data_IF_063514013752
#
_entry.id   IF_063514013752
#
_cell.length_a   1.000
_cell.length_b   1.000
_cell.length_c   1.000
_cell.angle_alpha   90.00
_cell.angle_beta   90.00
_cell.angle_gamma   90.00
#
_symmetry.space_group_name_H-M   'P 1'
#
loop_
_entity.id
_entity.type
_entity.pdbx_description
1 polymer ?
#
# COMPACT_ATOMS: atom_id res chain seq x y z
N UNK A 1 15.76 8.68 -26.24
CA UNK A 1 15.31 8.63 -24.76
C UNK A 1 13.74 8.28 -24.87
N UNK A 2 13.37 6.93 -23.92
CA UNK A 2 11.87 6.75 -24.30
C UNK A 2 10.85 7.13 -22.73
N UNK A 3 9.72 7.31 -23.08
CA UNK A 3 9.36 7.62 -21.87
C UNK A 3 7.85 6.48 -21.64
N UNK A 4 8.16 5.64 -20.89
CA UNK A 4 6.91 4.67 -20.08
C UNK A 4 6.79 5.14 -18.94
N UNK A 5 5.82 4.96 -18.25
CA UNK A 5 4.82 5.15 -17.93
C UNK A 5 3.69 4.16 -17.22
N UNK A 6 4.20 3.45 -15.52
CA UNK A 6 3.89 2.38 -15.21
C UNK A 6 3.21 2.68 -13.99
N UNK A 7 2.37 1.77 -13.09
CA UNK A 7 1.36 1.73 -12.13
C UNK A 7 0.11 2.04 -12.01
N UNK A 8 -0.24 2.37 -11.43
CA UNK A 8 -2.34 2.38 -10.27
C UNK A 8 -3.01 3.19 -11.49
N UNK A 9 -1.73 4.64 -11.92
CA UNK A 9 -2.63 5.68 -12.34
C UNK A 9 -2.71 5.77 -14.05
N UNK A 10 -1.71 4.63 -14.05
CA UNK A 10 -2.08 4.09 -15.88
C UNK A 10 -3.09 3.30 -15.95
N UNK A 11 -3.47 2.46 -15.11
CA UNK A 11 -4.64 1.43 -15.25
C UNK A 11 -5.83 2.09 -14.80
N UNK A 12 -6.15 3.33 -13.89
CA UNK A 12 -7.72 4.08 -13.97
C UNK A 12 -7.53 5.00 -15.33
N UNK A 13 -6.78 5.49 -15.84
CA UNK A 13 -6.86 6.95 -16.28
C UNK A 13 -5.51 6.65 -17.51
N UNK A 14 -5.84 5.30 -18.23
CA UNK A 14 -4.18 5.01 -19.78
C UNK A 14 -5.07 6.02 -21.04
N UNK A 15 -6.53 6.04 -20.81
CA UNK A 15 -6.86 7.41 -22.13
C UNK A 15 -6.61 8.82 -21.73
N UNK A 16 -6.92 8.93 -20.85
CA UNK A 16 -6.53 10.07 -20.47
C UNK A 16 -4.90 10.38 -20.60
N UNK A 17 -4.03 9.71 -19.84
CA UNK A 17 -2.70 9.73 -19.72
C UNK A 17 -2.07 10.76 -21.46
N UNK A 18 -2.44 9.88 -22.15
CA UNK A 18 -2.09 9.86 -23.75
C UNK A 18 -2.56 11.32 -24.20
N UNK A 19 -3.58 11.45 -23.64
CA UNK A 19 -4.50 13.47 -23.81
C UNK A 19 -3.66 14.48 -23.27
N UNK A 20 -3.17 13.94 -22.04
CA UNK A 20 -2.13 14.81 -21.07
C UNK A 20 -1.02 15.08 -21.28
N UNK A 21 -0.33 13.77 -21.43
CA UNK A 21 1.01 13.87 -22.27
C UNK A 21 0.75 12.73 -23.99
N UNK A 22 1.21 13.30 -24.44
CA UNK A 22 1.08 12.54 -26.02
C UNK A 22 2.44 12.12 -26.23
N UNK A 23 3.29 12.40 -25.80
CA UNK A 23 4.62 12.20 -25.71
C UNK A 23 5.30 10.88 -25.03
N UNK A 24 3.97 9.97 -24.48
CA UNK A 24 3.94 8.98 -23.48
C UNK A 24 4.21 7.87 -24.99
N UNK A 25 5.95 6.50 -24.78
CA UNK A 25 5.94 5.86 -25.56
C UNK A 25 5.34 4.51 -25.38
N UNK A 26 4.78 4.44 -23.95
CA UNK A 26 4.85 3.11 -23.47
C UNK A 26 3.82 3.43 -22.20
N UNK A 27 2.75 2.67 -21.71
CA UNK A 27 1.73 2.63 -20.56
C UNK A 27 1.69 1.50 -20.12
N UNK A 28 2.31 1.06 -19.01
CA UNK A 28 2.33 -0.23 -18.21
C UNK A 28 0.96 -0.29 -17.50
N UNK A 29 0.25 -1.45 -16.76
CA UNK A 29 -0.66 -0.99 -15.84
C UNK A 29 -0.15 -2.01 -14.63
N UNK A 30 -0.88 -2.48 -13.54
CA UNK A 30 -0.13 -3.03 -13.14
C UNK A 30 -0.56 -4.69 -12.83
N UNK A 31 -1.08 -5.29 -14.06
CA UNK A 31 -0.99 -6.28 -14.56
C UNK A 31 -0.08 -6.42 -15.78
N UNK A 32 0.65 -5.28 -16.01
CA UNK A 32 1.43 -5.51 -17.54
C UNK A 32 3.11 -5.95 -17.12
N UNK A 33 2.97 -5.85 -16.24
CA UNK A 33 4.84 -5.55 -15.60
C UNK A 33 5.53 -6.58 -15.96
N UNK A 34 5.18 -7.54 -16.59
CA UNK A 34 5.72 -8.46 -17.77
C UNK A 34 6.52 -7.75 -19.27
N UNK A 35 5.55 -7.23 -19.47
CA UNK A 35 5.73 -6.65 -20.40
C UNK A 35 6.34 -5.11 -20.78
N UNK A 36 7.16 -4.98 -19.64
CA UNK A 36 8.32 -3.94 -18.96
C UNK A 36 9.64 -3.67 -20.13
N UNK A 37 10.24 -4.95 -20.07
CA UNK A 37 11.01 -5.45 -21.37
C UNK A 37 10.54 -4.91 -22.53
N UNK A 38 9.56 -5.27 -23.16
CA UNK A 38 8.92 -4.91 -24.25
C UNK A 38 8.85 -3.75 -24.40
N UNK A 39 8.02 -2.69 -23.90
CA UNK A 39 8.24 -1.36 -23.51
C UNK A 39 9.13 -0.16 -23.96
N UNK A 40 10.60 -1.13 -22.73
CA UNK A 40 11.47 -0.55 -22.82
C UNK A 40 12.77 -0.69 -24.15
N UNK A 41 12.23 -1.93 -24.74
CA UNK A 41 12.68 -2.14 -26.02
C UNK A 41 12.52 -1.09 -27.31
N UNK A 42 13.52 -1.01 -28.19
CA UNK A 42 13.26 0.05 -29.14
C UNK A 42 12.24 -1.14 -30.39
N UNK A 43 10.93 -0.40 -31.01
CA UNK A 43 10.36 -0.94 -32.24
C UNK A 43 10.92 -0.77 -33.21
N UNK A 44 11.56 -2.13 -33.81
CA UNK A 44 12.24 -2.09 -35.61
C UNK A 44 11.11 -0.97 -36.36
N UNK A 45 11.35 0.10 -36.42
CA UNK A 45 10.03 0.57 -37.71
C UNK A 45 11.03 -0.29 -39.11
N UNK A 46 10.38 -1.11 -39.46
CA UNK A 46 10.58 -1.36 -40.57
C UNK A 46 11.10 -0.34 -41.56
N UNK A 47 11.96 -0.19 -42.13
CA UNK A 47 12.91 0.03 -43.08
C UNK A 47 11.62 0.21 -44.12
N UNK A 48 10.59 1.39 -44.43
CA UNK A 48 10.63 1.38 -45.76
C UNK A 48 11.58 1.76 -46.75
N UNK A 49 11.30 1.18 -47.49
CA UNK A 49 12.69 0.72 -49.00
C UNK A 49 11.84 1.83 -49.72
N UNK A 50 12.74 2.93 -49.59
CA UNK A 50 12.61 4.08 -50.06
C UNK A 50 12.19 3.81 -51.70
N UNK A 51 11.26 3.77 -52.60
CA UNK A 51 10.94 3.72 -53.91
C UNK A 51 9.65 5.04 -54.21
N UNK A 52 9.76 5.44 -55.31
CA UNK A 52 9.17 6.54 -55.53
C UNK A 52 8.66 7.95 -54.79
N UNK A 53 9.31 9.05 -54.95
CA UNK A 53 8.98 10.69 -54.76
C UNK A 53 7.72 10.69 -55.73
N UNK A 54 6.97 11.39 -54.59
CA UNK A 54 5.34 12.38 -55.17
C UNK A 54 4.99 12.80 -53.96
N UNK A 55 4.81 13.83 -53.39
CA UNK A 55 4.85 14.85 -52.45
C UNK A 55 2.87 14.51 -52.47
N UNK A 56 2.74 14.82 -50.93
CA UNK A 56 1.43 14.73 -51.26
C UNK A 56 1.11 15.93 -50.51
N UNK A 57 -0.03 16.85 -51.08
CA UNK A 57 -0.77 18.33 -50.90
C UNK A 57 -1.18 17.87 -49.02
N UNK A 58 -1.09 19.23 -48.91
CA UNK A 58 -2.13 19.17 -47.70
C UNK A 58 -2.95 19.04 -47.52
N UNK A 59 -3.37 18.14 -46.16
CA UNK A 59 -4.82 17.70 -46.16
C UNK A 59 -4.94 16.02 -45.79
N UNK A 60 -5.40 15.27 -44.74
CA UNK A 60 -5.84 14.07 -44.88
C UNK A 60 -7.34 14.15 -44.16
N UNK A 61 -8.01 14.13 -45.04
CA UNK A 61 -9.29 13.57 -44.75
C UNK A 61 -9.23 11.85 -44.62
N UNK A 62 -9.65 11.58 -43.70
CA UNK A 62 -10.16 9.81 -43.50
C UNK A 62 -10.72 8.98 -44.92
N UNK A 63 -10.04 8.76 -45.83
CA UNK A 63 -11.08 7.72 -46.53
C UNK A 63 -11.83 6.14 -45.62
N UNK A 64 -13.11 5.96 -45.77
CA UNK A 64 -13.81 5.19 -45.53
C UNK A 64 -13.63 4.34 -46.90
N UNK A 65 -13.86 3.05 -46.99
CA UNK A 65 -13.79 1.78 -47.81
C UNK A 65 -14.70 0.51 -47.11
N UNK A 66 -15.71 0.62 -47.83
CA UNK A 66 -16.75 -0.30 -47.44
C UNK A 66 -16.71 -1.21 -48.64
N UNK A 67 -17.09 -2.65 -48.90
CA UNK A 67 -18.10 -3.51 -49.49
C UNK A 67 -17.62 -4.71 -49.61
N UNK A 68 -18.26 -5.63 -48.28
CA UNK A 68 -18.49 -6.93 -49.00
C UNK A 68 -17.77 -7.99 -49.57
N UNK A 69 -17.67 -9.19 -49.22
CA UNK A 69 -17.77 -10.79 -48.97
C UNK A 69 -17.24 -11.63 -50.22
N UNK A 70 -16.81 -12.72 -49.63
CA UNK A 70 -17.24 -13.91 -49.67
C UNK A 70 -15.89 -14.56 -49.56
N UNK A 71 -15.62 -15.80 -48.36
CA UNK A 71 -15.27 -17.26 -48.19
C UNK A 71 -14.01 -17.39 -48.14
N UNK A 72 -13.23 -18.44 -47.30
CA UNK A 72 -12.79 -19.11 -47.16
C UNK A 72 -11.01 -18.72 -46.19
N UNK A 73 -11.54 -19.85 -45.00
CA UNK A 73 -10.37 -19.75 -43.83
C UNK A 73 -8.71 -20.30 -44.27
N UNK A 74 -8.08 -20.35 -43.36
CA UNK A 74 -7.25 -19.39 -41.94
C UNK A 74 -5.94 -18.88 -42.17
N UNK A 75 -5.31 -17.01 -41.88
CA UNK A 75 -4.05 -17.72 -41.92
C UNK A 75 -3.99 -16.24 -40.47
N UNK A 76 -2.93 -16.95 -39.77
CA UNK A 76 -2.04 -16.43 -38.34
C UNK A 76 -1.98 -14.71 -38.72
N UNK A 77 -3.16 -13.56 -37.91
CA UNK A 77 -2.80 -12.60 -37.58
C UNK A 77 -3.82 -11.63 -37.14
N UNK A 78 -4.42 -12.20 -35.94
CA UNK A 78 -5.70 -11.08 -35.45
C UNK A 78 -4.79 -9.88 -34.63
N UNK A 79 -4.72 -8.89 -34.98
CA UNK A 79 -4.95 -7.71 -34.60
C UNK A 79 -5.97 -7.41 -34.16
N UNK A 80 -6.62 -7.78 -32.65
CA UNK A 80 -7.34 -7.17 -32.09
C UNK A 80 -7.74 -5.47 -32.08
N UNK A 81 -9.27 -5.15 -32.34
CA UNK A 81 -9.47 -3.69 -32.82
C UNK A 81 -10.07 -3.14 -31.32
N UNK A 82 -9.43 -2.17 -31.33
CA UNK A 82 -10.11 -1.40 -30.20
C UNK A 82 -10.91 -0.38 -30.29
N UNK A 83 -12.32 -0.72 -29.58
CA UNK A 83 -13.75 0.22 -29.42
C UNK A 83 -13.09 1.30 -29.01
N UNK A 84 -14.04 2.36 -30.09
CA UNK A 84 -14.00 3.69 -29.94
C UNK A 84 -15.08 3.86 -28.36
N UNK A 85 -14.45 5.00 -27.55
CA UNK A 85 -15.22 5.80 -26.67
C UNK A 85 -16.64 5.00 -26.36
N UNK A 86 -16.36 4.58 -24.27
CA UNK A 86 -17.73 4.68 -24.25
C UNK A 86 -17.51 4.51 -22.22
N UNK A 87 -18.30 5.14 -21.68
CA UNK A 87 -18.27 5.22 -19.94
C UNK A 87 -17.64 3.80 -19.55
N UNK A 88 -17.28 4.48 -17.95
CA UNK A 88 -17.06 3.35 -16.69
C UNK A 88 -17.39 1.98 -17.34
N UNK A 89 -18.61 2.17 -17.39
CA UNK A 89 -19.11 0.72 -17.74
C UNK A 89 -18.32 -0.07 -18.86
N UNK A 90 -17.83 1.01 -20.15
CA UNK A 90 -17.49 -0.09 -21.25
C UNK A 90 -15.82 -0.42 -20.49
N UNK A 91 -14.90 0.71 -19.89
CA UNK A 91 -14.13 -0.06 -19.38
C UNK A 91 -14.31 -1.07 -18.23
N UNK A 92 -15.25 -1.33 -17.49
CA UNK A 92 -15.76 -2.62 -16.96
C UNK A 92 -15.88 -3.92 -17.62
N UNK A 93 -16.45 -3.78 -18.92
CA UNK A 93 -16.65 -4.77 -19.44
C UNK A 93 -15.22 -4.61 -20.72
N UNK A 94 -14.71 -4.08 -21.22
CA UNK A 94 -13.25 -4.15 -21.38
C UNK A 94 -12.23 -5.14 -20.58
N UNK A 95 -12.55 -4.28 -18.93
CA UNK A 95 -11.71 -5.13 -18.03
C UNK A 95 -12.34 -6.79 -17.77
N UNK A 96 -13.10 -6.60 -18.27
CA UNK A 96 -14.48 -8.02 -18.16
C UNK A 96 -13.72 -9.05 -19.13
N UNK A 97 -13.58 -8.34 -20.34
CA UNK A 97 -13.21 -9.33 -21.81
C UNK A 97 -11.46 -9.79 -21.26
N UNK A 98 -10.87 -8.60 -21.21
CA UNK A 98 -9.56 -8.92 -20.92
C UNK A 98 -9.41 -10.08 -19.97
N UNK A 99 -10.15 -9.92 -18.36
CA UNK A 99 -10.06 -10.96 -17.64
C UNK A 99 -10.50 -12.14 -17.86
N UNK A 100 -11.54 -12.13 -19.29
CA UNK A 100 -11.55 -13.33 -20.21
C UNK A 100 -10.36 -14.24 -20.75
N UNK A 101 -9.75 -12.61 -21.23
CA UNK A 101 -8.17 -13.30 -22.14
C UNK A 101 -7.11 -13.72 -21.25
N UNK A 102 -7.34 -13.50 -20.03
CA UNK A 102 -5.99 -13.34 -18.95
C UNK A 102 -6.31 -14.33 -17.83
N UNK A 103 -7.44 -14.35 -17.60
CA UNK A 103 -8.10 -15.21 -16.52
C UNK A 103 -7.92 -16.52 -17.05
N UNK A 104 -7.14 -17.16 -17.15
CA UNK A 104 -6.90 -18.82 -17.05
C UNK A 104 -5.47 -18.60 -16.01
N UNK A 105 -5.67 -18.16 -15.55
CA UNK A 105 -4.50 -18.15 -14.42
C UNK A 105 -5.80 -18.40 -12.93
N UNK A 106 -5.06 -19.80 -12.62
CA UNK A 106 -5.95 -20.75 -11.89
C UNK A 106 -5.96 -19.80 -10.10
N UNK A 107 -7.51 -20.77 -9.55
CA UNK A 107 -7.43 -19.81 -8.05
C UNK A 107 -5.64 -19.80 -7.39
N UNK A 108 -5.44 -19.00 -6.60
CA UNK A 108 -3.77 -18.85 -6.34
C UNK A 108 -3.27 -18.43 -7.02
N UNK A 109 -3.23 -17.79 -8.57
CA UNK A 109 -2.18 -17.19 -8.92
C UNK A 109 -1.70 -15.82 -8.17
N UNK A 110 -0.21 -15.98 -7.86
CA UNK A 110 0.27 -14.60 -7.42
C UNK A 110 1.49 -14.24 -7.83
N UNK A 111 2.11 -12.98 -8.14
CA UNK A 111 2.89 -12.40 -8.81
C UNK A 111 4.21 -12.80 -7.79
N UNK A 112 5.37 -13.52 -8.07
CA UNK A 112 6.98 -13.70 -7.34
C UNK A 112 7.44 -12.15 -7.54
N UNK A 113 8.18 -11.79 -6.72
CA UNK A 113 9.16 -11.12 -6.59
C UNK A 113 10.23 -11.35 -6.20
N UNK A 114 10.82 -12.92 -6.43
CA UNK A 114 11.86 -13.36 -6.24
C UNK A 114 13.01 -13.18 -7.55
N UNK A 115 14.40 -12.83 -7.54
CA UNK A 115 15.60 -12.40 -8.12
C UNK A 115 15.61 -10.62 -8.20
N UNK A 116 14.62 -9.73 -7.67
CA UNK A 116 14.44 -8.61 -7.46
C UNK A 116 15.70 -8.29 -7.42
N UNK A 117 15.89 -6.71 -8.28
CA UNK A 117 16.69 -5.81 -7.87
C UNK A 117 15.77 -4.88 -6.85
N UNK A 118 17.07 -4.57 -5.71
CA UNK A 118 16.27 -3.24 -4.51
C UNK A 118 16.78 -2.25 -5.22
N UNK A 119 15.92 -1.21 -4.68
CA UNK A 119 15.88 0.36 -4.85
C UNK A 119 16.31 1.08 -3.27
N UNK A 120 15.40 0.22 -2.45
CA UNK A 120 15.93 0.63 -0.91
C UNK A 120 17.16 0.87 -0.36
N UNK A 121 17.24 1.39 0.73
CA UNK A 121 18.46 1.26 1.56
C UNK A 121 19.17 -0.30 1.86
N UNK A 122 20.34 -0.59 2.15
CA UNK A 122 20.55 -1.80 2.84
C UNK A 122 19.62 -2.85 3.46
N UNK A 123 19.41 -1.90 4.45
CA UNK A 123 19.62 -2.82 5.70
C UNK A 123 17.62 -2.92 5.94
N UNK A 124 17.04 -2.22 5.19
CA UNK A 124 15.53 -2.90 4.83
C UNK A 124 15.08 -3.04 3.74
N UNK A 125 13.71 -3.51 3.64
CA UNK A 125 12.93 -4.16 2.12
C UNK A 125 11.42 -4.04 2.89
N UNK A 126 10.23 -3.98 1.39
CA UNK A 126 9.19 -3.79 1.84
C UNK A 126 8.92 -5.20 1.03
N UNK A 127 8.58 -6.56 1.71
CA UNK A 127 7.81 -7.98 1.60
C UNK A 127 6.61 -7.75 1.58
N UNK A 128 5.93 -8.08 0.43
CA UNK A 128 4.62 -7.54 -0.33
C UNK A 128 4.34 -9.53 -0.06
N UNK A 129 3.38 -9.29 0.60
CA UNK A 129 2.74 -10.67 1.44
C UNK A 129 1.23 -11.02 0.68
N UNK A 130 0.68 -9.82 -0.06
CA UNK A 130 -0.12 -10.40 -0.96
C UNK A 130 -0.52 -9.19 -1.63
N UNK A 131 -1.25 -9.14 -2.48
CA UNK A 131 -1.37 -8.36 -3.84
C UNK A 131 -3.54 -8.26 -3.87
N UNK A 132 -3.95 -6.60 -4.46
CA UNK A 132 -5.36 -7.09 -3.82
C UNK A 132 -6.34 -6.89 -2.87
N UNK A 133 -7.41 -6.75 -2.83
CA UNK A 133 -8.36 -6.87 -1.60
C UNK A 133 -9.75 -7.40 -2.22
N UNK A 134 -10.16 -7.77 -0.77
CA UNK A 134 -11.18 -8.72 -0.99
C UNK A 134 -12.52 -7.54 0.00
N UNK A 135 -11.94 -6.58 0.22
CA UNK A 135 -12.66 -5.55 1.20
C UNK A 135 -13.29 -4.61 0.38
N UNK A 136 -14.59 -4.14 0.71
CA UNK A 136 -15.66 -3.72 0.11
C UNK A 136 -16.07 -2.45 0.52
N UNK A 137 -14.74 -1.06 1.11
CA UNK A 137 -14.88 -0.13 1.49
C UNK A 137 -15.66 0.86 0.44
N UNK A 138 -16.14 1.77 0.76
CA UNK A 138 -17.14 2.28 -0.30
C UNK A 138 -16.72 3.80 -0.56
N UNK A 139 -15.22 4.52 -0.19
CA UNK A 139 -14.60 4.81 -0.59
C UNK A 139 -13.23 4.56 -1.90
N UNK A 140 -13.13 3.40 -1.59
CA UNK A 140 -11.95 2.50 -2.30
C UNK A 140 -12.20 1.93 -3.45
N UNK A 141 -11.18 2.56 -4.60
CA UNK A 141 -10.93 1.63 -6.13
C UNK A 141 -9.94 0.33 -5.62
N UNK A 142 -9.47 -0.03 -4.81
CA UNK A 142 -8.51 -0.73 -5.02
C UNK A 142 -8.98 -2.34 -5.55
N UNK A 143 -10.30 -2.90 -4.93
CA UNK A 143 -10.56 -3.82 -5.68
C UNK A 143 -11.03 -3.81 -7.23
N UNK A 144 -11.32 -2.56 -7.51
CA UNK A 144 -11.72 -2.72 -9.33
C UNK A 144 -10.31 -2.24 -10.02
N UNK A 145 -8.66 -2.09 -9.26
CA UNK A 145 -7.58 -1.45 -10.13
C UNK A 145 -6.77 -2.70 -10.15
N UNK A 146 -7.04 -3.49 -9.12
CA UNK A 146 -5.71 -4.44 -8.26
C UNK A 146 -5.82 -5.87 -8.02
N UNK A 147 -7.54 -5.81 -8.55
CA UNK A 147 -8.17 -7.18 -8.47
C UNK A 147 -8.48 -7.62 -7.06
N UNK A 148 -9.42 -8.51 -6.69
CA UNK A 148 -9.36 -9.38 -5.45
C UNK A 148 -7.95 -9.94 -5.16
N UNK A 149 -8.49 -10.49 -3.58
CA UNK A 149 -7.14 -10.85 -2.72
C UNK A 149 -6.30 -11.75 -3.12
N UNK A 150 -5.00 -12.11 -3.51
CA UNK A 150 -3.94 -13.02 -3.81
C UNK A 150 -2.74 -12.65 -3.00
N UNK A 151 -2.71 -13.88 -1.93
CA UNK A 151 -1.96 -14.38 -1.40
C UNK A 151 -0.53 -14.78 -1.86
N UNK A 152 0.48 -14.48 -1.38
CA UNK A 152 2.08 -15.38 -1.51
C UNK A 152 1.79 -16.39 -0.56
N UNK A 153 1.64 -17.64 -1.34
CA UNK A 153 2.10 -19.06 -0.34
C UNK A 153 3.30 -18.24 0.48
N UNK A 154 3.19 -19.46 1.75
CA UNK A 154 4.42 -19.42 2.82
C UNK A 154 5.59 -19.77 2.18
N UNK A 155 5.73 -21.15 1.31
CA UNK A 155 6.95 -21.21 0.65
C UNK A 155 7.91 -20.20 -0.26
N UNK A 156 7.11 -19.38 -0.70
CA UNK A 156 7.62 -18.36 -1.62
C UNK A 156 8.26 -16.89 -0.94
N UNK A 157 7.09 -16.56 0.33
CA UNK A 157 7.32 -15.81 1.03
C UNK A 157 9.02 -16.24 1.80
N UNK A 158 8.98 -17.55 2.06
CA UNK A 158 10.48 -18.04 2.58
C UNK A 158 11.12 -17.87 1.75
N UNK A 159 11.43 -18.05 0.68
CA UNK A 159 12.51 -18.06 -0.70
C UNK A 159 12.65 -16.56 -0.67
N UNK A 160 11.90 -16.01 -1.01
CA UNK A 160 12.28 -14.40 -0.83
C UNK A 160 12.94 -13.90 0.24
N UNK A 161 12.69 -14.06 1.20
CA UNK A 161 13.06 -13.91 2.30
C UNK A 161 14.54 -13.86 2.27
N UNK A 162 14.61 -15.64 2.90
CA UNK A 162 16.04 -15.89 2.43
C UNK A 162 16.93 -14.98 1.41
N UNK A 163 16.47 -14.62 0.19
CA UNK A 163 17.19 -14.26 -0.93
C UNK A 163 17.68 -12.76 0.05
N UNK A 164 16.46 -12.04 0.73
CA UNK A 164 16.98 -10.78 1.33
C UNK A 164 17.67 -10.72 2.18
N UNK A 165 17.81 -11.64 3.04
CA UNK A 165 18.65 -11.91 4.20
C UNK A 165 19.64 -12.00 3.79
N UNK A 166 20.48 -12.70 2.36
CA UNK A 166 21.87 -13.12 1.82
C UNK A 166 21.92 -11.76 1.58
N UNK A 167 21.36 -11.08 1.06
CA UNK A 167 21.36 -8.77 0.45
C UNK A 167 21.62 -8.30 1.59
N UNK A 168 21.88 -8.72 2.92
CA UNK A 168 22.12 -8.21 3.96
C UNK A 168 20.88 -7.10 4.63
N UNK A 169 19.60 -7.61 4.27
CA UNK A 169 18.58 -6.87 4.56
C UNK A 169 18.31 -6.90 6.22
N UNK A 170 17.91 -6.57 7.53
CA UNK A 170 17.57 -6.28 8.34
C UNK A 170 16.30 -5.89 8.96
N UNK A 171 15.41 -5.45 8.38
CA UNK A 171 14.13 -4.80 8.60
C UNK A 171 13.30 -5.18 7.48
N UNK A 172 12.06 -6.14 7.26
CA UNK A 172 11.24 -6.59 6.70
C UNK A 172 9.61 -5.55 7.13
N UNK A 173 9.62 -5.04 6.03
CA UNK A 173 8.18 -3.68 6.17
C UNK A 173 6.92 -4.77 5.36
N UNK A 174 6.09 -5.62 5.95
CA UNK A 174 4.87 -6.51 5.48
C UNK A 174 4.29 -5.85 4.93
N UNK A 175 3.78 -5.79 3.88
CA UNK A 175 2.68 -5.41 3.18
C UNK A 175 1.66 -5.93 1.96
N UNK A 176 0.88 -5.32 2.21
CA UNK A 176 -0.42 -5.73 1.47
C UNK A 176 -1.52 -4.54 1.46
N UNK A 177 -2.35 -4.95 0.62
CA UNK A 177 -3.55 -3.73 0.69
C UNK A 177 -4.53 -4.58 2.66
N UNK A 178 -4.49 -5.55 2.54
CA UNK A 178 -5.02 -5.74 3.58
C UNK A 178 -4.52 -6.87 4.06
N UNK A 179 -3.32 -6.66 5.34
CA UNK A 179 -2.50 -7.73 5.44
C UNK A 179 -3.12 -8.97 6.84
N UNK A 180 -4.43 -8.36 7.52
CA UNK A 180 -5.22 -8.89 8.50
C UNK A 180 -5.66 -10.83 7.84
N UNK A 181 -6.18 -10.36 6.14
CA UNK A 181 -6.68 -11.28 5.92
C UNK A 181 -5.41 -11.84 4.97
N UNK A 182 -4.42 -11.94 5.15
CA UNK A 182 -3.61 -13.25 4.35
C UNK A 182 -4.09 -14.43 4.58
N UNK A 183 -3.96 -15.45 3.49
CA UNK A 183 -4.38 -16.59 3.69
C UNK A 183 -5.62 -16.86 3.44
N UNK A 184 -6.26 -16.18 3.33
CA UNK A 184 -7.75 -16.33 2.84
C UNK A 184 -8.26 -16.76 1.82
N UNK A 185 -7.95 -16.15 1.10
CA UNK A 185 -7.86 -16.64 -0.82
C UNK A 185 -7.42 -17.85 -0.59
N UNK A 186 -6.11 -18.57 -0.58
CA UNK A 186 -5.90 -19.59 -0.66
C UNK A 186 -5.85 -20.91 0.17
N UNK A 187 -6.87 -20.45 1.54
CA UNK A 187 -7.34 -21.32 2.16
C UNK A 187 -7.00 -21.73 3.31
N UNK A 188 -6.24 -20.74 3.92
CA UNK A 188 -5.30 -21.03 5.14
C UNK A 188 -6.25 -19.89 6.21
N UNK A 189 -6.97 -20.35 6.77
CA UNK A 189 -7.84 -20.28 7.84
C UNK A 189 -8.15 -21.16 9.00
N UNK A 190 -7.38 -22.15 9.42
CA UNK A 190 -6.62 -23.02 10.31
C UNK A 190 -5.86 -22.50 11.15
N UNK A 191 -6.30 -23.09 12.59
CA UNK A 191 -5.52 -22.95 13.75
C UNK A 191 -4.02 -22.62 13.69
N UNK A 192 -3.07 -21.77 13.87
CA UNK A 192 -1.69 -21.62 13.25
C UNK A 192 -1.88 -21.47 11.77
N UNK A 193 -2.53 -21.48 11.04
CA UNK A 193 -2.27 -20.75 9.71
C UNK A 193 -2.38 -19.27 9.18
N UNK A 194 -2.97 -18.67 8.33
CA UNK A 194 -2.93 -17.49 7.91
C UNK A 194 -1.67 -16.15 8.83
N UNK A 195 -2.03 -14.92 8.72
CA UNK A 195 -1.49 -13.66 9.02
C UNK A 195 -0.40 -15.12 10.32
N UNK A 196 -1.26 -14.88 11.43
CA UNK A 196 -0.49 -15.55 12.69
C UNK A 196 0.55 -16.96 12.24
N UNK A 197 0.04 -17.93 11.42
CA UNK A 197 1.53 -18.78 11.04
C UNK A 197 2.34 -18.18 9.89
N UNK A 198 2.02 -17.45 8.99
CA UNK A 198 2.61 -16.41 8.26
C UNK A 198 4.13 -15.76 9.19
N UNK A 199 3.29 -15.01 10.17
CA UNK A 199 4.20 -14.21 11.62
C UNK A 199 5.31 -14.81 12.04
N UNK A 200 4.64 -16.46 12.24
CA UNK A 200 5.72 -17.61 13.26
C UNK A 200 6.85 -18.14 12.19
N UNK A 201 6.28 -18.44 11.01
CA UNK A 201 7.09 -18.88 10.17
C UNK A 201 8.35 -17.62 9.33
N UNK A 202 8.11 -16.43 9.72
CA UNK A 202 9.25 -15.65 9.37
C UNK A 202 10.02 -15.37 10.50
N UNK A 203 9.76 -15.18 11.67
CA UNK A 203 10.16 -15.31 12.37
C UNK A 203 11.10 -16.48 13.10
N UNK A 204 10.80 -17.54 12.59
CA UNK A 204 11.80 -19.02 13.13
C UNK A 204 12.68 -18.75 11.87
N UNK A 205 12.44 -18.47 10.46
CA UNK A 205 13.83 -18.32 9.48
C UNK A 205 14.81 -16.89 10.07
N UNK A 206 14.16 -15.55 10.74
CA UNK A 206 15.18 -14.89 11.62
C UNK A 206 15.70 -15.28 12.60
N UNK A 207 15.16 -16.15 13.43
CA UNK A 207 15.92 -16.76 14.29
C UNK A 207 16.97 -17.63 13.88
N UNK A 208 16.53 -18.42 12.77
CA UNK A 208 17.69 -19.51 12.65
C UNK A 208 19.15 -19.28 11.68
N UNK A 209 19.18 -17.69 11.24
CA UNK A 209 19.95 -17.22 10.37
C UNK A 209 21.52 -17.07 11.42
N UNK A 210 20.96 -17.16 13.50
CA UNK A 210 21.86 -17.11 13.83
C UNK A 210 23.22 -15.77 13.79
N UNK A 211 23.10 -15.16 15.38
CA UNK A 211 23.69 -14.03 15.69
C UNK A 211 23.36 -13.43 16.68
N UNK A 212 24.35 -11.97 16.89
CA UNK A 212 23.99 -11.20 18.31
C UNK A 212 21.93 -10.51 18.07
N UNK A 213 22.22 -10.34 16.59
CA UNK A 213 20.61 -9.47 16.32
C UNK A 213 20.12 -10.03 15.78
N UNK A 214 18.62 -10.19 16.17
CA UNK A 214 17.80 -11.10 15.01
C UNK A 214 16.88 -9.79 14.32
N UNK A 215 16.82 -10.14 12.91
CA UNK A 215 16.29 -8.64 12.37
C UNK A 215 14.95 -8.51 12.27
N UNK A 216 14.02 -7.67 11.69
CA UNK A 216 12.82 -6.94 12.31
C UNK A 216 11.66 -7.10 11.22
N UNK A 217 9.98 -7.70 12.04
CA UNK A 217 9.16 -7.65 11.10
C UNK A 217 8.27 -6.37 11.73
N UNK A 218 7.89 -5.84 10.65
CA UNK A 218 7.20 -4.36 10.32
C UNK A 218 5.83 -5.04 9.91
N UNK A 219 4.49 -5.60 10.77
CA UNK A 219 3.47 -5.48 10.09
C UNK A 219 2.80 -3.95 9.71
N UNK A 220 2.52 -3.64 8.02
CA UNK A 220 1.95 -2.24 8.18
C UNK A 220 -0.05 -2.91 6.94
N UNK A 221 -0.55 -1.49 7.19
CA UNK A 221 -1.97 -1.83 6.70
C UNK A 221 -2.98 -2.69 6.89
N UNK A 222 -2.90 -3.34 8.48
CA UNK A 222 -3.64 -3.40 9.12
C UNK A 222 -5.45 -3.81 8.87
N UNK A 223 -6.12 -4.55 9.08
CA UNK A 223 -8.19 -4.13 9.02
C UNK A 223 -8.26 -4.24 10.19
N UNK A 224 -8.89 -3.39 10.56
CA UNK A 224 -9.23 -3.63 12.32
C UNK A 224 -10.02 -4.86 12.40
N UNK A 225 -11.29 -5.12 11.76
CA UNK A 225 -12.34 -6.24 11.80
C UNK A 225 -12.05 -7.37 12.09
N UNK A 226 -11.01 -7.71 11.26
CA UNK A 226 -10.04 -9.15 10.62
C UNK A 226 -9.18 -9.38 11.81
N UNK A 227 -8.76 -8.53 12.81
CA UNK A 227 -7.73 -9.15 14.17
C UNK A 227 -8.83 -9.93 14.68
N UNK A 228 -7.36 -11.22 14.62
CA UNK A 228 -8.29 -12.69 15.99
C UNK A 228 -7.49 -12.70 17.24
N UNK A 229 -7.56 -13.36 18.24
CA UNK A 229 -6.61 -13.06 19.54
C UNK A 229 -5.70 -13.99 19.20
N UNK A 230 -5.42 -14.72 18.58
CA UNK A 230 -4.56 -15.66 18.17
C UNK A 230 -3.18 -14.38 17.14
N UNK A 231 -3.95 -13.92 16.49
CA UNK A 231 -3.01 -12.33 15.67
C UNK A 231 -2.37 -11.60 16.69
N UNK A 232 -3.14 -11.26 17.46
CA UNK A 232 -2.50 -10.46 18.46
C UNK A 232 -1.33 -11.29 19.59
N UNK A 233 -1.37 -12.39 19.99
CA UNK A 233 -0.45 -13.33 20.56
C UNK A 233 0.75 -13.53 19.72
N UNK A 234 0.50 -13.54 18.78
CA UNK A 234 1.28 -13.61 17.76
C UNK A 234 2.28 -12.42 17.78
N UNK A 235 2.11 -11.30 17.34
CA UNK A 235 2.69 -9.82 17.20
C UNK A 235 3.19 -9.79 19.26
N UNK A 236 2.73 -9.73 19.97
CA UNK A 236 2.76 -9.92 21.30
C UNK A 236 3.91 -10.87 21.78
N UNK A 237 4.00 -12.35 21.51
CA UNK A 237 5.30 -13.01 21.98
C UNK A 237 6.24 -12.66 20.93
N UNK A 238 5.91 -12.99 19.66
CA UNK A 238 7.63 -13.22 18.83
C UNK A 238 8.36 -11.71 18.51
N UNK A 239 9.22 -12.25 19.20
CA UNK A 239 10.77 -10.89 18.75
C UNK A 239 10.67 -10.29 18.34
N UNK A 240 10.56 -11.14 16.61
CA UNK A 240 11.18 -9.90 15.41
C UNK A 240 10.32 -9.54 15.19
N UNK A 241 9.02 -9.62 16.09
CA UNK A 241 7.67 -8.65 15.31
C UNK A 241 7.67 -7.82 15.97
N UNK A 242 8.15 -6.08 15.89
CA UNK A 242 7.99 -4.71 16.25
C UNK A 242 6.63 -5.08 16.55
N UNK A 243 6.72 -4.04 17.92
CA UNK A 243 5.52 -3.53 18.85
C UNK A 243 4.92 -2.43 18.25
N UNK A 244 4.73 -2.60 16.91
CA UNK A 244 4.21 -1.32 15.51
C UNK A 244 2.78 -2.00 14.77
N UNK A 245 1.78 -1.39 15.09
CA UNK A 245 0.77 -1.45 13.86
C UNK A 245 0.21 0.06 13.04
N UNK A 246 0.16 -0.30 11.96
CA UNK A 246 -0.16 0.44 11.15
C UNK A 246 -1.50 -0.37 11.14
N UNK A 247 -2.96 0.45 11.45
CA UNK A 247 -4.22 -0.06 11.23
C UNK A 247 -4.80 1.48 11.33
N UNK A 248 -5.57 1.71 9.99
CA UNK A 248 -6.14 2.73 9.62
C UNK A 248 -8.07 2.57 9.54
N UNK A 249 -8.19 3.48 10.86
CA UNK A 249 -9.68 3.10 11.19
C UNK A 249 -10.76 3.73 10.13
N UNK A 250 -10.35 5.16 9.60
CA UNK A 250 -10.83 5.79 8.67
C UNK A 250 -12.02 6.80 9.23
N UNK A 251 -12.33 6.25 10.05
CA UNK A 251 -13.69 6.83 11.13
C UNK A 251 -13.58 6.33 12.55
N UNK A 252 -14.61 7.14 13.63
CA UNK A 252 -14.72 6.98 14.52
C UNK A 252 -16.60 6.40 14.86
N UNK A 253 -17.91 7.02 14.20
CA UNK A 253 -18.51 7.42 13.88
C UNK A 253 -19.34 5.72 13.05
N UNK A 254 -20.25 5.25 14.42
CA UNK A 254 -20.98 3.94 13.74
C UNK A 254 -21.92 4.79 12.16
N UNK A 255 -22.67 5.67 12.24
CA UNK A 255 -23.08 6.26 11.12
C UNK A 255 -22.18 6.16 9.93
N UNK A 256 -21.12 6.81 10.13
CA UNK A 256 -20.22 6.87 9.11
C UNK A 256 -19.19 5.80 8.40
N UNK A 257 -19.08 4.83 9.57
CA UNK A 257 -18.24 3.95 9.62
C UNK A 257 -19.43 2.63 8.34
N UNK A 258 -20.62 2.63 8.90
CA UNK A 258 -21.39 1.77 7.86
C UNK A 258 -21.66 2.48 6.46
N UNK A 259 -21.89 3.84 6.34
CA UNK A 259 -21.34 4.23 5.24
C UNK A 259 -20.53 4.23 4.19
N UNK A 260 -19.58 3.69 5.23
CA UNK A 260 -17.99 3.60 4.58
C UNK A 260 -17.69 1.74 4.17
N UNK A 261 -18.87 1.62 4.64
CA UNK A 261 -18.95 -0.05 4.73
C UNK A 261 -17.72 -1.15 5.57
N UNK A 262 -17.52 -0.50 6.55
CA UNK A 262 -16.33 -0.65 7.85
C UNK A 262 -16.53 -2.33 8.07
N UNK A 263 -17.80 -2.40 8.36
CA UNK A 263 -18.12 -3.49 8.92
C UNK A 263 -17.56 -3.66 10.33
N UNK A 264 -18.01 -2.46 11.56
CA UNK A 264 -17.00 -2.42 12.60
C UNK A 264 -18.00 -0.86 13.14
N UNK A 265 -17.95 -1.13 14.60
CA UNK A 265 -18.23 -0.16 14.66
C UNK A 265 -17.23 0.71 16.60
N UNK A 266 -17.79 1.64 16.95
CA UNK A 266 -16.82 2.43 18.14
C UNK A 266 -16.47 1.68 18.86
N UNK A 267 -17.63 0.76 19.32
CA UNK A 267 -17.09 -0.06 20.63
C UNK A 267 -16.43 -1.32 20.39
N UNK A 268 -16.84 -1.86 19.16
CA UNK A 268 -15.98 -2.77 18.37
C UNK A 268 -13.94 -2.58 18.39
N UNK A 269 -14.10 -1.27 17.72
CA UNK A 269 -12.41 -0.36 17.63
C UNK A 269 -11.77 -0.29 18.82
N UNK A 270 -12.78 0.55 20.10
CA UNK A 270 -12.38 0.50 21.48
C UNK A 270 -11.41 -0.65 22.01
N UNK A 271 -12.98 -1.76 22.35
CA UNK A 271 -12.39 -3.06 22.31
C UNK A 271 -11.05 -3.59 21.95
N UNK A 272 -11.00 -3.32 20.68
CA UNK A 272 -9.74 -4.06 19.58
C UNK A 272 -8.73 -3.12 20.57
N UNK A 273 -8.76 -2.13 20.61
CA UNK A 273 -7.56 -1.01 21.06
C UNK A 273 -7.16 -1.28 22.51
N UNK A 274 -8.17 -1.50 23.61
CA UNK A 274 -7.95 -1.84 24.65
C UNK A 274 -7.33 -3.53 24.97
N UNK A 275 -7.94 -4.18 24.21
CA UNK A 275 -6.93 -5.42 23.87
C UNK A 275 -5.36 -5.39 23.72
N UNK A 276 -5.32 -5.21 22.63
CA UNK A 276 -3.99 -4.80 21.62
C UNK A 276 -3.19 -4.04 22.71
N UNK A 277 -3.45 -3.11 23.88
CA UNK A 277 -2.69 -1.92 24.50
C UNK A 277 -2.11 -2.83 25.77
N UNK A 278 -3.12 -3.61 26.20
CA UNK A 278 -3.47 -4.50 27.88
C UNK A 278 -2.48 -5.76 27.22
N UNK A 279 -2.35 -6.37 26.06
CA UNK A 279 -1.77 -7.62 25.78
C UNK A 279 -0.54 -7.22 24.82
N UNK A 280 0.14 -6.53 24.22
CA UNK A 280 1.03 -5.77 24.11
C UNK A 280 1.87 -4.44 24.61
N UNK A 281 2.28 -4.49 25.44
CA UNK A 281 2.83 -3.46 26.44
C UNK A 281 3.65 -3.27 25.22
N UNK A 282 3.65 -1.42 25.51
CA UNK A 282 4.84 -0.75 24.56
C UNK A 282 4.32 -0.78 23.19
N UNK A 283 3.10 -1.43 22.63
CA UNK A 283 2.87 -1.28 20.75
C UNK A 283 2.11 0.70 20.90
N UNK A 284 3.25 0.47 19.57
CA UNK A 284 2.97 1.63 18.88
C UNK A 284 1.56 1.60 17.75
N UNK A 285 0.61 1.86 17.86
CA UNK A 285 -0.48 2.20 17.13
C UNK A 285 -0.35 3.51 16.28
N UNK A 286 -0.46 3.11 14.93
CA UNK A 286 -0.67 4.05 13.72
C UNK A 286 -2.40 4.17 13.18
N UNK A 287 -2.47 5.23 13.08
CA UNK A 287 -3.61 5.39 12.38
C UNK A 287 -3.80 6.26 10.95
N UNK A 288 -5.51 6.10 10.57
CA UNK A 288 -5.29 7.26 9.67
C UNK A 288 -7.19 7.35 9.21
N UNK A 289 -7.49 8.70 9.58
CA UNK A 289 -8.85 9.20 9.05
C UNK A 289 -9.23 9.50 8.06
N UNK A 290 -10.25 9.79 7.63
CA UNK A 290 -11.05 10.78 6.40
C UNK A 290 -11.81 11.59 7.29
N UNK A 291 -11.81 12.56 6.81
CA UNK A 291 -12.40 14.14 7.31
C UNK A 291 -13.13 14.25 6.19
N UNK A 292 -14.53 15.40 5.73
CA UNK A 292 -14.92 15.40 5.07
C UNK A 292 -15.87 14.20 4.24
N UNK A 293 -16.04 13.30 4.39
CA UNK A 293 -16.84 12.06 4.35
C UNK A 293 -18.05 12.35 3.56
N UNK A 294 -18.59 11.87 2.46
CA UNK A 294 -20.07 12.50 1.96
C UNK A 294 -21.10 11.81 2.80
N UNK A 295 -21.94 13.43 3.42
CA UNK A 295 -23.41 13.71 4.45
C UNK A 295 -22.55 13.34 5.76
N UNK A 296 -21.37 13.96 6.20
CA UNK A 296 -20.77 13.74 7.63
C UNK A 296 -21.07 15.26 8.03
N UNK A 297 -21.90 14.63 9.80
CA UNK A 297 -22.64 16.17 10.51
C UNK A 297 -21.67 16.51 11.21
N UNK A 298 -21.57 17.68 11.33
CA UNK A 298 -20.64 17.70 12.57
C UNK A 298 -20.83 17.26 14.22
N UNK A 299 -21.69 16.97 13.98
CA UNK A 299 -21.34 15.73 15.27
C UNK A 299 -21.41 14.58 15.03
N UNK A 300 -20.98 13.95 14.45
CA UNK A 300 -20.34 12.74 13.19
C UNK A 300 -18.32 13.18 13.57
N UNK A 301 -18.26 15.00 13.24
CA UNK A 301 -16.77 15.20 13.17
C UNK A 301 -16.42 15.43 14.65
N UNK A 302 -17.23 16.36 15.55
CA UNK A 302 -17.02 16.12 16.97
C UNK A 302 -16.57 14.95 17.62
N UNK A 303 -17.27 13.23 17.54
CA UNK A 303 -17.52 12.18 17.82
C UNK A 303 -16.01 11.99 17.82
N UNK A 304 -15.17 12.64 16.30
CA UNK A 304 -14.33 11.58 15.67
C UNK A 304 -13.22 12.56 16.68
N UNK A 305 -13.21 14.17 17.28
CA UNK A 305 -12.34 14.34 17.38
C UNK A 305 -11.75 14.23 19.14
N UNK A 306 -13.07 14.19 19.65
CA UNK A 306 -13.57 13.74 21.19
C UNK A 306 -12.92 12.18 20.92
N UNK A 307 -12.92 11.47 20.48
CA UNK A 307 -12.23 9.61 20.03
C UNK A 307 -11.01 10.04 19.60
N UNK A 308 -10.34 10.93 19.29
CA UNK A 308 -9.01 11.13 19.38
C UNK A 308 -8.22 11.63 20.41
N UNK A 309 -9.19 12.50 21.02
CA UNK A 309 -8.36 12.96 22.01
C UNK A 309 -8.66 12.25 23.51
N UNK A 310 -9.39 11.08 23.20
CA UNK A 310 -10.04 10.28 24.85
C UNK A 310 -9.66 8.72 24.01
N UNK A 311 -8.41 8.30 23.27
CA UNK A 311 -8.63 7.43 22.51
C UNK A 311 -7.52 6.05 23.59
N UNK A 312 -8.29 5.23 23.67
CA UNK A 312 -7.96 4.31 24.72
C UNK A 312 -6.55 3.85 24.67
N UNK A 313 -6.09 3.40 25.77
CA UNK A 313 -5.30 3.02 26.08
C UNK A 313 -4.17 3.74 26.27
N UNK A 314 -3.23 3.86 25.45
CA UNK A 314 -1.33 4.74 25.13
C UNK A 314 -2.51 5.78 24.05
N UNK A 315 -3.31 5.69 23.67
CA UNK A 315 -3.70 6.01 22.54
C UNK A 315 -3.13 5.90 21.29
N UNK A 316 -3.37 6.74 20.27
CA UNK A 316 -2.21 6.83 18.71
C UNK A 316 -1.00 7.19 19.05
N UNK A 317 -0.08 6.31 19.10
CA UNK A 317 1.83 6.83 18.45
C UNK A 317 1.68 8.25 17.15
N UNK A 318 0.79 8.00 16.28
CA UNK A 318 0.78 8.57 14.68
C UNK A 318 -0.50 8.71 13.99
N UNK A 319 -1.43 9.84 13.81
CA UNK A 319 -3.01 9.20 13.08
C UNK A 319 -2.54 10.75 11.81
N UNK A 320 -2.66 10.03 10.70
CA UNK A 320 -2.73 10.95 9.61
C UNK A 320 -3.94 11.11 9.09
N UNK A 321 -4.69 12.43 9.02
CA UNK A 321 -6.34 12.54 8.23
C UNK A 321 -6.11 13.27 7.11
N UNK A 322 -6.91 12.67 6.45
CA UNK A 322 -6.77 13.42 4.91
C UNK A 322 -8.17 13.65 4.39
N UNK A 323 -8.36 14.99 3.40
CA UNK A 323 -9.61 15.10 3.07
C UNK A 323 -10.26 14.22 2.24
N UNK A 324 -11.43 13.33 2.40
CA UNK A 324 -12.28 13.09 1.37
C UNK A 324 -11.69 13.29 -0.04
N UNK A 325 -11.30 12.44 -0.83
CA UNK A 325 -11.11 12.51 -2.57
C UNK A 325 -12.39 11.34 -3.10
N UNK A 326 -13.12 12.11 -3.92
CA UNK A 326 -14.26 11.43 -4.14
C UNK A 326 -13.62 10.85 -5.58
N UNK A 327 -13.70 9.57 -5.78
CA UNK A 327 -13.43 8.67 -6.80
C UNK A 327 -14.82 7.88 -7.92
N UNK A 328 -14.95 8.35 -8.79
CA UNK A 328 -15.29 7.99 -10.02
C UNK A 328 -15.96 6.07 -9.58
N UNK A 329 -17.10 5.60 -10.04
CA UNK A 329 -16.76 4.19 -9.89
C UNK A 329 -17.17 3.84 -8.09
N UNK A 330 -16.77 4.50 -7.29
CA UNK A 330 -16.98 4.16 -5.70
C UNK A 330 -18.28 4.26 -5.56
N UNK A 331 -19.11 3.93 -4.18
CA UNK A 331 -20.24 4.19 -4.01
C UNK A 331 -20.13 5.41 -2.92
N UNK A 332 -19.48 6.05 -2.49
CA UNK A 332 -19.08 7.15 -1.61
C UNK A 332 -18.70 8.66 -2.49
N UNK A 333 -18.36 8.17 -4.30
CA UNK A 333 -17.94 9.06 -4.68
C UNK A 333 -19.18 9.73 -5.74
N UNK A 334 -20.31 8.26 -5.80
CA UNK A 334 -21.64 8.58 -6.30
C UNK A 334 -22.70 9.51 -5.22
N UNK A 335 -22.36 9.02 -4.10
CA UNK A 335 -23.27 9.90 -3.17
C UNK A 335 -23.24 11.78 -2.88
N UNK A 336 -21.26 11.38 -3.35
CA UNK A 336 -21.01 12.75 -3.40
C UNK A 336 -21.24 14.00 -4.45
N UNK A 337 -20.93 13.28 -5.33
CA UNK A 337 -21.84 13.48 -6.81
C UNK A 337 -23.28 13.91 -7.25
N UNK A 338 -23.47 12.94 -5.60
CA UNK A 338 -25.21 13.61 -5.81
C UNK A 338 -26.24 14.22 -4.66
N UNK A 339 -24.96 15.11 -4.51
CA UNK A 339 -25.78 16.59 -3.27
C UNK A 339 -25.23 15.93 -1.55
N UNK A 340 -24.11 14.67 -1.21
CA UNK A 340 -24.00 14.47 -0.24
C UNK A 340 -22.61 15.21 0.12
N UNK A 341 -21.74 15.62 -0.79
CA UNK A 341 -20.25 16.62 -0.71
C UNK A 341 -20.34 17.82 0.43
N UNK A 342 -19.52 17.84 1.26
CA UNK A 342 -19.48 18.85 2.17
C UNK A 342 -18.69 20.08 2.02
N UNK A 343 -18.65 21.04 1.85
CA UNK A 343 -17.90 22.42 1.25
C UNK A 343 -16.42 22.27 1.90
N UNK A 344 -15.56 22.24 0.63
CA UNK A 344 -14.00 22.27 1.10
C UNK A 344 -13.96 23.28 1.92
N UNK A 345 -14.25 24.35 2.20
CA UNK A 345 -13.92 25.47 3.53
C UNK A 345 -14.52 24.48 4.69
N UNK A 346 -15.52 24.18 4.76
CA UNK A 346 -15.56 22.57 6.36
C UNK A 346 -14.57 22.03 6.53
N UNK A 347 -14.63 21.37 5.31
CA UNK A 347 -13.31 20.10 5.34
C UNK A 347 -11.95 20.44 5.77
N UNK A 348 -11.75 21.89 5.45
CA UNK A 348 -10.55 22.26 5.68
C UNK A 348 -10.42 22.60 7.21
N UNK A 349 -11.40 23.47 7.64
CA UNK A 349 -11.77 23.62 9.31
C UNK A 349 -12.02 22.48 10.18
N UNK A 350 -12.28 20.95 9.66
CA UNK A 350 -12.29 19.60 9.90
C UNK A 350 -10.74 19.17 9.93
N UNK A 351 -10.34 19.31 8.94
CA UNK A 351 -8.93 19.02 9.12
C UNK A 351 -7.92 19.57 10.30
N UNK A 352 -8.13 21.09 9.99
CA UNK A 352 -7.46 21.55 10.55
C UNK A 352 -7.52 21.30 12.25
N UNK A 353 -8.77 21.03 12.83
CA UNK A 353 -8.85 20.80 14.06
C UNK A 353 -8.94 18.98 14.52
N UNK A 354 -8.61 18.32 13.34
CA UNK A 354 -8.27 16.77 13.95
C UNK A 354 -6.68 16.92 13.83
N UNK A 355 -6.09 17.89 12.70
CA UNK A 355 -4.74 17.74 13.63
C UNK A 355 -4.23 18.31 14.36
N UNK A 356 -4.72 19.18 14.99
CA UNK A 356 -4.53 20.17 15.70
C UNK A 356 -4.35 19.06 17.17
N UNK A 357 -6.02 18.64 17.21
CA UNK A 357 -5.81 17.64 18.28
C UNK A 357 -5.21 16.42 18.81
N UNK A 358 -4.87 15.66 17.68
CA UNK A 358 -3.70 14.95 17.33
C UNK A 358 -2.34 15.46 18.19
N UNK A 359 -1.89 16.83 17.48
CA UNK A 359 -0.68 16.94 17.60
C UNK A 359 -0.93 17.45 19.18
N UNK A 360 -1.36 17.93 19.69
CA UNK A 360 -2.11 17.38 21.43
C UNK A 360 -1.80 16.56 21.81
N UNK A 361 -1.85 15.38 21.61
CA UNK A 361 -2.09 13.98 21.92
C UNK A 361 -0.66 13.21 22.02
N UNK A 362 0.01 13.41 20.51
CA UNK A 362 1.23 13.10 20.25
C UNK A 362 2.25 13.91 21.03
N UNK A 363 2.07 15.26 21.52
CA UNK A 363 3.10 15.96 22.28
C UNK A 363 3.07 15.69 23.38
N UNK A 364 1.87 15.40 24.64
CA UNK A 364 1.92 14.73 25.66
C UNK A 364 2.65 13.38 25.81
N UNK A 365 2.13 12.83 24.78
CA UNK A 365 3.15 11.24 24.83
C UNK A 365 4.84 11.77 24.80
N UNK A 366 5.01 11.99 23.52
CA UNK A 366 6.62 12.28 23.62
C UNK A 366 7.03 13.11 24.76
N UNK A 367 6.42 13.91 25.53
CA UNK A 367 6.84 14.47 26.51
C UNK A 367 6.97 13.77 27.67
N UNK A 368 5.74 12.28 28.08
CA UNK A 368 6.12 11.36 29.11
C UNK A 368 7.01 10.43 28.32
N UNK A 369 6.80 9.87 27.69
CA UNK A 369 7.86 9.50 27.22
C UNK A 369 9.94 9.78 27.17
N UNK A 370 9.83 11.19 26.97
CA UNK A 370 11.12 11.81 27.40
C UNK A 370 11.63 11.98 29.12
N UNK A 371 10.37 11.93 29.59
CA UNK A 371 10.79 12.15 31.35
C UNK A 371 11.06 10.56 31.52
N UNK A 372 10.32 9.65 31.10
CA UNK A 372 10.64 7.53 31.27
C UNK A 372 11.85 7.96 31.05
N UNK A 373 12.98 8.52 30.05
CA UNK A 373 13.88 8.00 29.58
C UNK A 373 14.10 6.65 28.76
N UNK A 374 13.13 5.47 28.29
CA UNK A 374 13.26 4.52 27.69
C UNK A 374 14.22 3.98 27.09
N UNK A 375 15.14 2.72 27.25
CA UNK A 375 15.93 2.30 26.09
C UNK A 375 15.39 1.64 25.09
N UNK A 376 15.80 2.21 23.78
CA UNK A 376 15.20 1.19 22.54
C UNK A 376 16.25 0.88 21.58
N UNK A 377 16.22 -0.27 21.09
CA UNK A 377 16.77 -0.69 19.97
C UNK A 377 17.45 0.18 18.68
N UNK A 378 18.02 0.68 18.01
CA UNK A 378 17.78 1.69 16.93
C UNK A 378 18.87 1.07 15.76
N UNK A 379 17.79 1.15 13.85
CA UNK A 379 18.31 0.57 12.54
C UNK A 379 19.43 1.74 12.27
N UNK A 380 20.56 1.85 12.29
CA UNK A 380 21.06 3.43 11.73
C UNK A 380 20.86 2.98 10.00
N UNK A 381 20.69 3.79 9.80
CA UNK A 381 19.78 4.63 8.35
C UNK A 381 21.01 4.72 7.44
N UNK A 382 22.08 6.18 8.02
CA UNK A 382 23.22 6.65 7.72
C UNK A 382 24.39 7.28 8.58
N UNK A 383 25.45 7.06 8.56
CA UNK A 383 26.35 7.89 9.35
C UNK A 383 26.87 9.32 8.64
N UNK A 384 26.32 10.28 9.11
CA UNK A 384 26.92 12.02 8.86
C UNK A 384 28.09 12.29 9.58
N UNK A 385 29.31 12.60 8.96
CA UNK A 385 30.23 13.01 9.37
C UNK A 385 30.15 14.81 9.37
N UNK A 386 29.95 15.26 10.82
CA UNK A 386 30.00 16.38 10.93
C UNK A 386 31.02 16.85 11.37
N UNK A 387 31.38 18.11 10.87
CA UNK A 387 32.68 18.90 11.89
C UNK A 387 32.54 18.94 13.01
N UNK A 388 33.27 18.42 13.96
CA UNK A 388 33.29 17.91 15.01
C UNK A 388 32.38 16.76 15.84
N UNK A 389 32.53 15.50 15.80
CA UNK A 389 31.64 14.38 16.17
C UNK A 389 30.60 13.74 15.09
N UNK A 390 30.75 13.01 15.04
CA UNK A 390 29.84 11.61 14.08
C UNK A 390 28.55 12.02 14.48
N UNK A 391 27.88 12.19 13.56
CA UNK A 391 26.21 11.76 14.11
C UNK A 391 25.96 10.74 13.30
N UNK A 392 25.26 10.05 14.32
CA UNK A 392 24.07 9.00 13.43
C UNK A 392 22.99 9.14 13.79
N UNK A 393 22.32 9.12 12.37
CA UNK A 393 20.65 8.98 12.25
C UNK A 393 19.72 7.62 12.46
N UNK A 394 19.47 7.11 12.67
CA UNK A 394 18.60 6.16 13.05
C UNK A 394 17.04 6.74 12.18
N UNK A 395 16.16 5.51 11.60
CA UNK A 395 14.97 5.37 10.89
C UNK A 395 13.74 4.64 12.07
N UNK A 396 12.88 5.56 11.80
CA UNK A 396 11.87 4.52 11.73
C UNK A 396 10.99 4.65 10.19
N UNK A 397 10.32 3.55 10.01
CA UNK A 397 10.26 3.41 8.39
C UNK A 397 9.17 4.20 7.66
N UNK A 398 8.67 4.09 6.28
CA UNK A 398 8.34 5.41 5.42
C UNK A 398 6.70 5.77 5.93
N UNK A 399 7.01 7.19 6.55
CA UNK A 399 5.86 8.40 7.31
C UNK A 399 6.32 8.85 8.63
N UNK A 400 7.76 8.31 9.43
CA UNK A 400 7.87 8.72 10.51
C UNK A 400 9.53 9.34 10.58
N UNK A 401 8.85 10.51 11.73
CA UNK A 401 10.51 10.99 11.90
C UNK A 401 11.68 10.32 12.00
N UNK A 402 12.87 11.02 11.31
CA UNK A 402 14.25 10.24 12.16
C UNK A 402 14.50 10.88 13.27
N UNK A 403 15.55 9.99 14.04
CA UNK A 403 16.15 10.70 15.24
C UNK A 403 17.55 10.44 14.98
N UNK A 404 18.25 11.81 15.27
CA UNK A 404 19.81 11.82 15.24
C UNK A 404 20.07 11.31 16.77
N UNK A 405 21.12 10.56 16.30
CA UNK A 405 22.01 9.80 18.04
C UNK A 405 23.10 10.12 17.86
N UNK A 406 23.84 10.08 19.16
CA UNK A 406 25.44 10.48 18.70
C UNK A 406 25.84 8.95 19.61
N UNK A 407 27.00 8.39 19.27
CA UNK A 407 27.67 7.39 19.05
C UNK A 407 29.18 7.10 18.47
N UNK A 408 30.15 6.68 19.00
CA UNK A 408 31.23 5.82 18.07
C UNK A 408 30.65 4.59 17.41
N UNK A 409 29.86 5.09 15.86
CA UNK A 409 30.43 3.88 14.78
C UNK A 409 31.63 4.12 14.29
N UNK A 410 31.90 2.69 14.48
CA UNK A 410 33.06 2.29 13.79
C UNK A 410 32.15 1.61 12.08
N UNK A 411 32.46 1.81 11.01
CA UNK A 411 31.79 1.62 9.40
C UNK A 411 31.22 0.51 9.20
N UNK A 412 31.93 -0.52 9.66
CA UNK A 412 32.04 -1.91 9.63
C UNK A 412 31.12 -3.16 10.76
N UNK A 413 30.55 -1.96 11.57
CA UNK A 413 29.50 -2.84 12.87
C UNK A 413 28.06 -2.67 12.30
N UNK A 414 27.48 -3.81 11.92
CA UNK A 414 26.42 -3.78 11.67
C UNK A 414 25.24 -3.23 12.84
N UNK A 415 25.70 -3.78 14.19
CA UNK A 415 24.97 -3.25 15.14
C UNK A 415 26.01 -2.81 16.71
N UNK A 416 26.20 -1.38 16.34
CA UNK A 416 26.38 -1.41 18.09
C UNK A 416 25.49 -1.00 19.20
N UNK A 417 25.56 -1.67 20.23
CA UNK A 417 24.91 -1.79 21.57
C UNK A 417 25.40 -0.27 22.59
N UNK A 418 25.13 1.10 21.82
CA UNK A 418 25.25 2.41 22.24
C UNK A 418 23.90 3.27 22.68
N UNK A 419 23.69 3.67 24.03
CA UNK A 419 22.61 4.33 24.61
C UNK A 419 22.41 5.53 23.71
N UNK A 420 21.42 5.15 23.12
CA UNK A 420 20.03 6.59 22.98
C UNK A 420 18.68 6.43 22.58
N UNK A 421 17.74 7.00 22.62
CA UNK A 421 16.79 7.37 21.73
C UNK A 421 16.18 6.91 20.60
N UNK A 422 14.90 5.84 20.86
CA UNK A 422 14.09 6.32 19.87
C UNK A 422 13.03 6.85 19.80
N UNK A 423 12.45 7.71 18.61
CA UNK A 423 10.98 8.04 18.43
C UNK A 423 10.14 7.77 16.86
#
# INVERSE_FOLDING_TARGET
KRIVVAGCLVQRHRAKMLEWCPDIDALIGVFDRDRIVEAVRPRHRPRTNSLSRTPPRTGRSLQQLSSNVTSSAPSSNEVLPLPVYSSIAGNAVIARRERELTIQQAPGYFESDAARLRLTPRHYTYLRISEGCNQNCAFCTIPSIRGKMRSKPPEALHAEMQELLADGVFEFNLIGQDTTSYGHDIGYHGPGEGLAGMLRGLDALLRKQGGDATGWLRLMYAYPSCFTDEMIDAIAQLPTVVKYLDMPLQHISDPVLSKMRRHTSRKLIETLLEKLHRRIPGIAIRTTFIAGYPGETDAQHRELVDFIRHAPGSGFAAAGVFPYSPEPGTPAGTAHARGAAIPDAVVQDRLAELYETQQQVVFARHEAMAKAQPEFDVLVDSVTQGESKSKTTGKSGAGEKRVPTQGDCTPDAPTSRHRRLMA
#
